data_IF_238664897174
#
_entry.id   IF_238664897174
#
_cell.length_a   1.000
_cell.length_b   1.000
_cell.length_c   1.000
_cell.angle_alpha   90.00
_cell.angle_beta   90.00
_cell.angle_gamma   90.00
#
_symmetry.space_group_name_H-M   'P 1'
#
loop_
_entity.id
_entity.type
_entity.pdbx_description
1 polymer ?
#
# COMPACT_ATOMS: atom_id res chain seq x y z
N UNK A 1 -0.64 -36.69 -3.38
CA UNK A 1 -1.04 -35.50 -3.01
C UNK A 1 -1.07 -34.04 -3.83
N UNK A 2 -1.63 -33.65 -4.39
CA UNK A 2 -1.60 -32.42 -6.04
C UNK A 2 -1.61 -30.98 -4.76
N UNK A 3 -0.59 -30.51 -4.67
CA UNK A 3 -0.69 -29.04 -3.64
C UNK A 3 -1.46 -28.34 -4.93
N UNK A 4 -2.98 -27.91 -4.34
CA UNK A 4 -3.49 -26.74 -5.16
C UNK A 4 -2.98 -26.03 -5.23
N UNK A 5 -2.44 -25.13 -5.86
CA UNK A 5 -1.74 -23.53 -6.02
C UNK A 5 -2.94 -22.89 -6.02
N UNK A 6 -3.26 -21.94 -5.61
CA UNK A 6 -4.06 -21.15 -5.24
C UNK A 6 -3.48 -20.02 -5.83
N UNK A 7 -3.63 -19.93 -7.20
CA UNK A 7 -3.00 -18.76 -8.00
C UNK A 7 -3.99 -18.01 -8.03
N UNK A 8 -3.39 -16.93 -6.89
CA UNK A 8 -4.50 -15.18 -6.45
C UNK A 8 -3.99 -14.25 -7.84
N UNK A 9 -4.79 -14.77 -8.75
CA UNK A 9 -5.10 -13.85 -10.25
C UNK A 9 -5.33 -12.46 -9.56
N UNK A 10 -3.52 -11.57 -9.49
CA UNK A 10 -4.27 -10.25 -9.08
C UNK A 10 -5.27 -9.50 -9.60
N UNK A 11 -6.12 -9.45 -8.55
CA UNK A 11 -7.23 -8.69 -8.83
C UNK A 11 -6.81 -7.24 -8.57
N UNK A 12 -6.70 -6.08 -9.71
CA UNK A 12 -6.61 -4.91 -9.25
C UNK A 12 -7.05 -4.45 -8.20
N UNK A 13 -6.99 -3.87 -7.25
CA UNK A 13 -7.47 -3.89 -5.97
C UNK A 13 -8.95 -2.89 -5.82
N UNK A 14 -9.95 -3.06 -6.00
CA UNK A 14 -10.84 -1.53 -6.00
C UNK A 14 -11.05 -0.35 -5.00
N UNK A 15 -11.40 0.51 -5.65
CA UNK A 15 -11.91 1.51 -4.44
C UNK A 15 -12.07 0.91 -3.05
N UNK A 16 -12.76 0.19 -2.51
CA UNK A 16 -13.30 -0.39 -1.44
C UNK A 16 -12.31 -1.24 -0.65
N UNK A 17 -11.12 -1.93 -1.58
CA UNK A 17 -10.22 -3.11 -0.82
C UNK A 17 -9.20 -1.91 -0.30
N UNK A 18 -8.39 -0.56 -0.80
CA UNK A 18 -7.68 -0.09 -0.09
C UNK A 18 -7.12 0.44 1.30
N UNK A 19 -8.62 0.66 2.03
CA UNK A 19 -8.68 0.69 3.25
C UNK A 19 -8.28 -0.31 3.74
N UNK A 20 -8.76 -1.32 3.63
CA UNK A 20 -8.47 -2.67 4.45
C UNK A 20 -6.93 -3.23 4.21
N UNK A 21 -6.34 -2.59 2.59
CA UNK A 21 -4.56 -3.50 2.41
C UNK A 21 -3.88 -2.75 3.30
N UNK A 22 -4.46 -1.13 3.23
CA UNK A 22 -3.11 0.10 3.91
C UNK A 22 -3.31 -0.26 5.14
N UNK A 23 -4.74 -0.15 6.02
CA UNK A 23 -4.83 -0.92 7.35
C UNK A 23 -3.75 -2.49 7.63
N UNK A 24 -4.02 -3.45 6.51
CA UNK A 24 -3.02 -4.45 7.09
C UNK A 24 -1.34 -3.87 7.05
N UNK A 25 -1.26 -3.50 5.98
CA UNK A 25 0.71 -3.50 6.12
C UNK A 25 0.58 -1.96 7.35
N UNK A 26 0.08 -0.95 7.34
CA UNK A 26 0.02 -0.45 8.97
C UNK A 26 0.48 -1.63 10.08
N UNK A 27 -0.40 -2.54 10.48
CA UNK A 27 -0.41 -3.65 11.17
C UNK A 27 0.49 -4.36 11.30
N UNK A 28 1.13 -5.05 10.02
CA UNK A 28 2.70 -5.61 9.78
C UNK A 28 3.71 -5.02 10.29
N UNK A 29 3.63 -3.71 9.78
CA UNK A 29 4.52 -2.42 10.27
C UNK A 29 4.85 -2.36 12.06
N UNK A 30 3.43 -1.68 12.30
CA UNK A 30 3.70 -2.32 13.75
C UNK A 30 4.25 -3.30 14.70
N UNK A 31 3.99 -4.44 14.02
CA UNK A 31 4.24 -6.23 14.63
C UNK A 31 5.12 -6.00 14.18
N UNK A 32 6.29 -5.55 13.42
CA UNK A 32 8.06 -5.48 13.23
C UNK A 32 7.80 -6.92 12.38
N UNK A 33 6.59 -7.43 11.42
CA UNK A 33 6.53 -8.43 10.23
C UNK A 33 7.81 -7.54 9.30
N UNK A 34 7.54 -6.30 8.71
CA UNK A 34 8.27 -5.85 7.64
C UNK A 34 9.58 -5.55 8.99
N UNK A 35 10.38 -6.46 8.44
CA UNK A 35 11.63 -5.81 9.28
C UNK A 35 12.25 -4.58 9.13
N UNK A 36 13.19 -4.02 10.15
CA UNK A 36 14.06 -2.31 9.88
C UNK A 36 14.85 -2.73 8.73
N UNK A 37 15.26 -3.67 7.91
CA UNK A 37 16.02 -3.56 6.75
C UNK A 37 15.39 -3.49 5.71
N UNK A 38 13.86 -3.55 6.04
CA UNK A 38 12.86 -3.54 4.55
C UNK A 38 12.29 -1.96 4.54
N UNK A 39 12.42 -1.56 5.42
CA UNK A 39 11.96 0.07 5.79
C UNK A 39 12.18 1.12 4.37
N UNK A 40 13.72 1.17 4.82
CA UNK A 40 14.15 2.03 3.23
C UNK A 40 13.34 1.82 1.80
N UNK A 41 13.50 0.74 1.78
CA UNK A 41 12.83 -0.11 0.40
C UNK A 41 11.63 0.63 -0.09
N UNK A 42 11.06 0.25 1.55
CA UNK A 42 9.35 0.27 1.52
C UNK A 42 9.02 2.12 1.18
N UNK A 43 9.89 2.52 1.91
CA UNK A 43 9.88 4.31 2.02
C UNK A 43 9.72 4.90 0.74
N UNK A 44 10.62 3.60 -0.30
CA UNK A 44 11.12 4.80 -1.80
C UNK A 44 10.06 4.09 -2.64
N UNK A 45 9.42 2.90 -2.18
CA UNK A 45 7.80 2.61 -3.13
C UNK A 45 6.84 3.63 -2.72
N UNK A 46 6.57 3.66 -1.56
CA UNK A 46 5.70 4.75 -0.99
C UNK A 46 5.66 6.02 -1.46
N UNK A 47 6.84 6.76 -1.93
CA UNK A 47 7.31 8.12 -2.06
C UNK A 47 5.98 8.31 -3.89
N UNK A 48 6.50 7.28 -4.78
CA UNK A 48 5.66 7.50 -6.27
C UNK A 48 4.00 7.76 -5.94
N UNK A 49 3.56 6.78 -4.76
CA UNK A 49 2.29 6.96 -4.39
C UNK A 49 1.79 8.24 -3.44
N UNK A 50 2.61 8.83 -2.41
CA UNK A 50 2.28 10.01 -1.94
C UNK A 50 2.41 11.54 -3.07
N UNK A 51 3.43 11.42 -3.75
CA UNK A 51 3.55 12.64 -4.93
C UNK A 51 2.17 12.23 -5.93
N UNK A 52 2.02 10.86 -6.45
CA UNK A 52 0.96 11.18 -7.37
C UNK A 52 -0.79 11.56 -6.22
N UNK A 53 -0.71 11.44 -5.18
CA UNK A 53 -2.06 11.81 -4.09
C UNK A 53 -1.66 13.49 -4.04
N UNK A 54 -0.79 13.91 -3.98
CA UNK A 54 -0.11 15.39 -3.54
C UNK A 54 -0.57 16.12 -4.95
N UNK A 55 0.11 15.68 -6.03
CA UNK A 55 -0.78 16.07 -8.00
C UNK A 55 -1.73 16.05 -7.62
N UNK A 56 -2.61 14.85 -7.42
CA UNK A 56 -4.10 15.37 -7.51
C UNK A 56 -5.01 16.32 -6.51
N UNK A 57 -4.44 16.15 -5.48
CA UNK A 57 -5.26 17.49 -4.71
C UNK A 57 -5.01 18.60 -4.86
N UNK A 58 -3.86 18.90 -5.42
CA UNK A 58 -3.16 20.60 -6.02
C UNK A 58 -4.48 20.64 -7.38
N UNK A 59 -4.84 19.41 -8.09
CA UNK A 59 -5.34 19.63 -8.99
C UNK A 59 -6.88 19.86 -8.77
N UNK A 60 -7.63 19.31 -7.97
CA UNK A 60 -9.09 18.91 -7.44
C UNK A 60 -9.36 19.77 -6.08
N UNK A 61 -8.20 20.34 -4.77
CA UNK A 61 -9.01 21.04 -4.46
C UNK A 61 -9.13 20.52 -2.72
N UNK A 62 -8.54 18.90 -2.93
CA UNK A 62 -8.75 18.57 -2.50
C UNK A 62 -7.40 18.57 -0.88
N UNK A 63 -7.92 18.14 0.24
CA UNK A 63 -6.75 18.64 1.32
C UNK A 63 -5.34 17.39 1.17
N UNK A 64 -4.30 18.56 0.88
CA UNK A 64 -3.05 17.87 1.77
C UNK A 64 -2.93 17.16 2.56
N UNK A 65 -2.20 15.87 1.92
CA UNK A 65 -1.54 15.10 3.03
C UNK A 65 -0.11 15.80 3.86
N UNK A 66 -0.47 16.29 5.14
CA UNK A 66 0.23 16.88 5.68
C UNK A 66 1.68 15.99 6.04
#
# INVERSE_FOLDING_TARGET
MERRVEVRVPLDPTRRDWPGLLGALARQLNDGRVYDRDLPGLARELEPVLEAYRRRARATGAPAMH
#
